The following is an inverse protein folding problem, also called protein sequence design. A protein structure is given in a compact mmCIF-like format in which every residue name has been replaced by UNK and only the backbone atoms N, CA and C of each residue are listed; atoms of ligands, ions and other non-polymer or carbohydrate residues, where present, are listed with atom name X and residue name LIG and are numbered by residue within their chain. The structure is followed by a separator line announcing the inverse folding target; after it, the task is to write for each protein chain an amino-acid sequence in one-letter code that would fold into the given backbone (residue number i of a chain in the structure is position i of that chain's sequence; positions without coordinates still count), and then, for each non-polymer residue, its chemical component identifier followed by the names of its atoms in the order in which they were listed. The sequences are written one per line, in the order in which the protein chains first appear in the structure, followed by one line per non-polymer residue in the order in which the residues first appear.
data_IF_906746098234
#
_entry.id   IF_906746098234
#
_cell.length_a   1.000
_cell.length_b   1.000
_cell.length_c   1.000
_cell.angle_alpha   90.00
_cell.angle_beta   90.00
_cell.angle_gamma   90.00
#
_symmetry.space_group_name_H-M   'P 1'
#
loop_
_entity.id
_entity.type
_entity.pdbx_description
1 polymer ?
#
# COMPACT_ATOMS: atom_id res chain seq x y z
N UNK A 1 22.22 -14.00 -38.74
CA UNK A 1 21.01 -14.39 -38.90
C UNK A 1 20.32 -13.37 -39.14
N UNK A 2 19.62 -12.93 -40.49
CA UNK A 2 19.09 -11.57 -40.88
C UNK A 2 17.43 -11.98 -40.83
N UNK A 3 17.03 -11.79 -39.35
CA UNK A 3 15.42 -12.17 -39.64
C UNK A 3 14.67 -11.48 -40.40
N UNK A 4 14.12 -12.25 -41.44
CA UNK A 4 12.62 -11.55 -42.73
C UNK A 4 11.92 -11.04 -42.14
N UNK A 5 11.87 -9.75 -41.85
CA UNK A 5 10.82 -8.71 -40.96
C UNK A 5 9.97 -8.75 -41.74
N UNK A 6 9.44 -8.97 -43.77
CA UNK A 6 8.90 -8.57 -43.88
C UNK A 6 7.58 -9.74 -43.83
N UNK A 7 7.52 -11.01 -42.97
CA UNK A 7 6.26 -11.56 -43.09
C UNK A 7 5.35 -10.78 -42.06
N UNK A 8 4.58 -10.24 -42.50
CA UNK A 8 3.31 -9.87 -41.80
C UNK A 8 2.67 -10.35 -40.44
N UNK A 9 2.88 -11.89 -40.02
CA UNK A 9 2.62 -12.79 -38.72
C UNK A 9 3.70 -12.39 -37.78
N UNK A 10 4.97 -12.11 -38.46
CA UNK A 10 6.27 -12.00 -37.66
C UNK A 10 6.10 -10.33 -37.21
N UNK A 11 5.94 -9.39 -37.76
CA UNK A 11 5.55 -7.88 -37.66
C UNK A 11 3.90 -7.73 -36.66
N UNK A 12 3.33 -8.36 -36.75
CA UNK A 12 2.44 -8.79 -35.86
C UNK A 12 2.46 -9.28 -34.50
N UNK A 13 3.50 -10.27 -34.36
CA UNK A 13 3.80 -10.61 -33.10
C UNK A 13 4.38 -9.45 -32.05
N UNK A 14 5.53 -9.15 -33.12
CA UNK A 14 6.36 -7.92 -32.45
C UNK A 14 5.25 -6.43 -31.91
N UNK A 15 4.41 -6.10 -32.60
CA UNK A 15 3.40 -5.26 -32.08
C UNK A 15 2.66 -5.71 -30.68
N UNK A 16 1.97 -7.19 -30.52
CA UNK A 16 1.79 -7.59 -29.50
C UNK A 16 2.81 -7.25 -28.44
N UNK A 17 3.44 -7.89 -28.75
CA UNK A 17 4.48 -7.77 -27.46
C UNK A 17 5.01 -6.74 -26.77
N UNK A 18 4.72 -5.75 -27.65
CA UNK A 18 5.43 -4.28 -27.43
C UNK A 18 4.07 -4.01 -26.65
N UNK A 19 2.93 -4.02 -26.97
CA UNK A 19 1.46 -3.69 -25.91
C UNK A 19 1.65 -4.27 -25.29
N UNK A 20 2.19 -5.49 -24.61
CA UNK A 20 1.41 -6.42 -23.67
C UNK A 20 3.28 -5.62 -22.68
N UNK A 21 4.50 -5.54 -22.99
CA UNK A 21 5.17 -5.07 -22.33
C UNK A 21 4.60 -3.79 -21.46
N UNK A 22 4.47 -2.62 -22.41
CA UNK A 22 4.01 -1.37 -22.62
C UNK A 22 2.92 -1.15 -21.31
N UNK A 23 2.00 -2.30 -21.34
CA UNK A 23 1.01 -2.83 -20.20
C UNK A 23 1.28 -3.27 -19.23
N UNK A 24 2.34 -3.88 -19.17
CA UNK A 24 2.95 -4.46 -17.58
C UNK A 24 3.48 -3.42 -16.92
N UNK A 25 4.26 -2.49 -17.94
CA UNK A 25 5.20 -1.62 -17.09
C UNK A 25 3.69 -0.41 -16.46
N UNK A 26 3.30 0.12 -17.08
CA UNK A 26 2.31 0.82 -17.45
C UNK A 26 1.64 0.44 -15.37
N UNK A 27 1.39 -0.73 -15.32
CA UNK A 27 0.60 -1.47 -14.11
C UNK A 27 1.77 -1.50 -12.90
N UNK A 28 2.61 -1.74 -13.28
CA UNK A 28 3.80 -1.61 -12.37
C UNK A 28 3.99 -0.20 -12.08
N UNK A 29 4.27 0.78 -12.58
CA UNK A 29 4.07 2.01 -12.19
C UNK A 29 3.30 2.89 -11.54
N UNK A 30 1.95 1.91 -11.92
CA UNK A 30 0.29 2.08 -10.82
C UNK A 30 0.90 1.93 -9.69
N UNK A 31 1.23 0.26 -9.79
CA UNK A 31 1.19 -0.41 -8.00
C UNK A 31 2.10 0.27 -7.53
N UNK A 32 3.40 0.96 -7.82
CA UNK A 32 4.25 1.44 -7.49
C UNK A 32 4.16 3.14 -6.73
N UNK A 33 3.27 3.90 -7.43
CA UNK A 33 3.85 5.52 -7.10
C UNK A 33 2.00 5.73 -6.97
N UNK A 34 1.33 5.22 -7.06
CA UNK A 34 -0.17 5.44 -7.13
C UNK A 34 -1.01 4.91 -5.94
N UNK A 35 -0.76 3.58 -6.11
CA UNK A 35 -1.88 2.69 -5.24
C UNK A 35 -1.07 2.83 -3.67
N UNK A 36 -1.92 2.55 -2.82
CA UNK A 36 -1.75 2.81 -1.69
C UNK A 36 -1.33 1.13 -1.23
N UNK A 37 -0.06 1.47 -0.64
CA UNK A 37 0.51 0.05 -0.40
C UNK A 37 0.37 -0.44 1.58
N UNK A 38 0.09 0.73 2.34
CA UNK A 38 -0.49 0.29 3.66
C UNK A 38 -1.20 1.33 3.79
N UNK A 39 -2.30 1.63 4.38
CA UNK A 39 -2.98 2.25 5.27
C UNK A 39 -3.37 1.77 6.41
N UNK A 40 -2.75 2.58 7.53
CA UNK A 40 -3.76 2.91 8.61
C UNK A 40 -4.67 3.90 8.99
N UNK A 41 -5.52 2.89 9.85
CA UNK A 41 -6.39 4.51 10.51
C UNK A 41 -7.22 3.85 11.87
N UNK A 42 -7.37 5.05 12.48
CA UNK A 42 -8.01 4.85 13.72
C UNK A 42 -8.97 5.67 13.93
N UNK A 43 -10.15 5.79 14.75
CA UNK A 43 -11.07 6.66 14.89
C UNK A 43 -11.97 7.43 13.72
N UNK A 44 -11.89 6.63 12.83
CA UNK A 44 -12.78 6.87 11.35
C UNK A 44 -13.83 6.63 11.35
N UNK A 45 -14.72 5.79 12.24
CA UNK A 45 -15.88 5.27 12.28
C UNK A 45 -16.60 6.23 12.53
N UNK A 46 -17.96 6.79 11.03
CA UNK A 46 -19.07 7.47 11.49
C UNK A 46 -19.75 7.62 13.21
N UNK A 47 -19.70 6.97 14.08
CA UNK A 47 -19.90 7.16 14.88
C UNK A 47 -19.70 8.14 15.59
N UNK A 48 -18.13 8.06 15.82
CA UNK A 48 -17.35 9.78 15.81
C UNK A 48 -17.82 10.73 15.77
N UNK A 49 -18.27 11.07 14.74
CA UNK A 49 -18.62 12.16 13.85
C UNK A 49 -20.10 12.64 14.54
N UNK A 50 -20.97 11.40 14.96
CA UNK A 50 -22.42 11.70 15.59
C UNK A 50 -22.37 12.54 17.26
N UNK A 51 -21.02 12.34 17.39
CA UNK A 51 -21.34 11.91 19.01
C UNK A 51 -20.60 14.02 19.34
N UNK A 52 -20.10 14.61 18.32
CA UNK A 52 -19.78 16.46 18.22
C UNK A 52 -18.42 16.14 19.19
N UNK A 53 -17.96 14.74 19.81
CA UNK A 53 -16.66 14.57 20.06
C UNK A 53 -15.42 15.42 19.09
N UNK A 54 -14.39 16.01 19.34
CA UNK A 54 -13.01 16.35 18.33
C UNK A 54 -12.28 15.25 18.37
N UNK A 55 -12.75 14.02 17.87
CA UNK A 55 -11.88 12.87 17.84
C UNK A 55 -10.97 13.09 16.58
N UNK A 56 -9.58 13.23 17.00
CA UNK A 56 -8.67 13.07 15.73
C UNK A 56 -9.04 12.29 14.79
N UNK A 57 -9.10 12.01 13.61
CA UNK A 57 -8.63 11.15 12.63
C UNK A 57 -7.89 10.76 11.99
N UNK A 58 -8.07 9.41 12.48
CA UNK A 58 -5.89 9.05 12.29
C UNK A 58 -5.66 8.61 11.27
N UNK A 59 -5.27 9.04 10.07
CA UNK A 59 -5.31 8.41 8.91
C UNK A 59 -3.79 8.21 8.31
N UNK A 60 -3.23 7.54 8.11
CA UNK A 60 -1.80 7.36 7.19
C UNK A 60 -2.11 6.47 5.78
N UNK A 61 -1.39 6.84 5.01
CA UNK A 61 -1.15 6.38 3.40
C UNK A 61 -0.39 6.31 2.96
N UNK A 62 0.55 5.19 2.86
CA UNK A 62 2.16 4.76 2.68
C UNK A 62 1.78 4.37 1.53
N UNK A 63 2.81 5.01 0.10
CA UNK A 63 2.77 4.00 -1.43
C UNK A 63 4.12 3.28 -0.50
N UNK A 64 4.14 2.08 -1.98
CA UNK A 64 5.44 1.09 -2.39
C UNK A 64 6.40 2.11 -2.93
N UNK A 65 6.63 3.41 -3.16
CA UNK A 65 7.48 4.27 -3.15
C UNK A 65 8.47 5.35 -1.88
N UNK A 66 7.93 4.80 -1.04
CA UNK A 66 7.56 5.51 0.48
C UNK A 66 7.08 6.91 0.47
N UNK A 67 6.28 7.22 -0.66
CA UNK A 67 5.49 8.77 -0.24
C UNK A 67 4.35 8.46 0.72
N UNK A 68 4.57 9.24 1.82
CA UNK A 68 3.81 9.09 2.98
C UNK A 68 2.78 10.49 2.55
N UNK A 69 1.31 10.31 2.76
CA UNK A 69 0.40 11.00 2.58
C UNK A 69 -0.41 10.68 4.24
N UNK A 70 -0.78 12.51 5.17
CA UNK A 70 -1.28 11.98 6.03
C UNK A 70 -2.44 13.41 5.45
N UNK A 71 -4.04 12.67 6.03
CA UNK A 71 -4.60 14.02 5.92
C UNK A 71 -4.34 15.22 6.73
N UNK A 72 -4.78 16.19 6.34
CA UNK A 72 -4.43 17.76 7.11
C UNK A 72 -2.77 18.21 8.02
N UNK A 73 -1.73 17.33 7.18
CA UNK A 73 -0.44 17.05 7.40
C UNK A 73 -0.02 17.53 5.84
N UNK A 74 1.90 17.24 6.09
CA UNK A 74 2.64 17.83 5.56
C UNK A 74 2.57 16.06 4.76
N UNK A 75 3.13 15.83 3.36
CA UNK A 75 3.21 14.98 2.61
C UNK A 75 4.88 14.30 3.19
N UNK A 76 5.74 13.58 3.17
CA UNK A 76 6.88 12.77 3.49
C UNK A 76 7.33 11.62 2.45
N UNK A 77 8.45 11.50 2.31
CA UNK A 77 8.99 10.38 1.70
C UNK A 77 9.76 9.74 2.80
N UNK A 78 9.38 8.87 3.19
CA UNK A 78 10.41 7.20 3.86
C UNK A 78 11.64 7.32 3.51
N UNK A 79 12.86 7.19 4.47
CA UNK A 79 14.42 7.24 4.14
C UNK A 79 14.18 5.43 3.83
N UNK A 80 15.24 4.90 3.12
CA UNK A 80 15.32 3.36 2.43
C UNK A 80 15.65 2.92 3.41
N UNK A 81 16.12 2.75 4.85
CA UNK A 81 15.92 1.73 6.12
C UNK A 81 14.90 1.49 6.33
N UNK A 82 13.54 2.88 6.77
CA UNK A 82 12.33 2.94 7.02
C UNK A 82 11.57 1.86 5.89
N UNK A 83 11.89 2.05 5.07
CA UNK A 83 11.13 1.09 4.27
C UNK A 83 11.19 -0.09 3.70
N UNK A 84 13.12 -0.47 4.22
CA UNK A 84 13.32 -1.63 3.91
C UNK A 84 13.03 -2.57 6.00
N UNK A 85 12.73 -2.22 6.82
CA UNK A 85 12.07 -2.69 7.84
C UNK A 85 10.69 -2.85 7.91
N UNK A 86 9.82 -1.94 6.84
CA UNK A 86 8.44 -1.95 7.07
C UNK A 86 8.24 -3.16 5.95
N UNK A 87 9.05 -3.42 4.82
CA UNK A 87 8.78 -4.48 4.17
C UNK A 87 9.09 -5.65 4.66
N UNK A 88 9.81 -5.81 5.88
CA UNK A 88 10.54 -7.23 6.54
C UNK A 88 9.16 -7.84 7.32
N UNK A 89 8.33 -6.35 8.06
CA UNK A 89 7.45 -6.68 8.96
C UNK A 89 6.35 -7.04 7.73
N UNK A 90 5.77 -6.37 7.38
CA UNK A 90 5.04 -6.64 6.06
C UNK A 90 4.73 -7.82 5.72
N UNK A 91 6.15 -8.77 4.99
CA UNK A 91 6.44 -9.73 4.96
C UNK A 91 6.23 -10.92 5.62
N UNK A 92 6.53 -10.28 6.86
CA UNK A 92 6.32 -11.43 8.09
C UNK A 92 4.89 -11.10 8.42
N UNK A 93 3.86 -10.54 8.06
CA UNK A 93 2.64 -10.41 8.77
C UNK A 93 1.53 -10.99 7.95
N UNK A 94 1.94 -10.58 6.56
CA UNK A 94 1.20 -11.91 5.14
C UNK A 94 1.12 -13.12 5.48
N UNK A 95 1.97 -13.75 6.29
CA UNK A 95 2.01 -15.09 6.34
C UNK A 95 0.96 -15.61 7.67
N UNK A 96 0.13 -14.65 7.81
CA UNK A 96 -0.89 -14.21 9.14
C UNK A 96 -2.44 -14.23 8.52
N UNK A 97 -3.17 -14.52 8.83
CA UNK A 97 -4.77 -14.59 8.37
C UNK A 97 -5.26 -13.19 7.88
N UNK A 98 -5.61 -13.08 6.93
CA UNK A 98 -6.27 -11.97 6.72
C UNK A 98 -7.82 -11.98 7.05
N UNK A 99 -8.50 -10.64 7.12
CA UNK A 99 -10.02 -10.47 7.20
C UNK A 99 -10.62 -9.28 5.98
N UNK A 100 -11.19 -9.38 5.65
CA UNK A 100 -12.00 -8.14 4.42
C UNK A 100 -11.29 -7.47 4.00
N UNK A 101 -11.17 -6.07 3.31
CA UNK A 101 -11.15 -5.59 2.55
C UNK A 101 -10.90 -4.05 3.09
N UNK A 102 -10.32 -3.17 2.37
CA UNK A 102 -10.05 -2.00 2.89
C UNK A 102 -11.42 -1.05 2.77
N UNK A 103 -12.18 -0.71 3.84
CA UNK A 103 -13.13 0.33 4.34
C UNK A 103 -12.39 1.34 4.39
N UNK A 104 -12.92 2.83 4.13
CA UNK A 104 -12.74 4.13 4.13
C UNK A 104 -13.34 4.35 6.00
N UNK A 105 -14.33 3.72 6.55
CA UNK A 105 -15.08 4.10 7.84
C UNK A 105 -14.87 2.97 8.90
N UNK A 106 -13.11 2.20 8.54
CA UNK A 106 -13.00 0.99 9.73
C UNK A 106 -11.91 1.01 9.95
N UNK A 107 -11.41 1.48 11.37
CA UNK A 107 -9.99 1.39 11.76
C UNK A 107 -9.18 0.02 11.13
N UNK A 108 -8.15 0.38 11.40
CA UNK A 108 -7.51 -0.86 11.31
C UNK A 108 -6.27 -0.85 10.51
N UNK A 109 -5.17 -1.99 10.45
CA UNK A 109 -4.60 -1.68 9.06
C UNK A 109 -4.54 -2.29 7.92
N UNK A 110 -4.51 -1.87 6.74
CA UNK A 110 -4.66 -2.31 5.66
C UNK A 110 -3.08 -2.61 4.63
N UNK A 111 -3.02 -3.54 4.07
CA UNK A 111 -1.79 -4.11 3.04
C UNK A 111 -2.18 -4.45 2.06
N UNK A 112 -2.26 -3.85 0.74
CA UNK A 112 -2.39 -3.73 -0.69
C UNK A 112 -3.75 -4.27 -0.36
N UNK A 113 -4.74 -3.57 0.10
CA UNK A 113 -6.24 -3.50 0.48
C UNK A 113 -6.95 -4.13 1.34
N UNK A 114 -6.24 -5.03 1.72
CA UNK A 114 -6.73 -6.24 2.70
C UNK A 114 -6.38 -5.87 4.20
N UNK A 115 -7.78 -6.17 5.02
CA UNK A 115 -7.23 -5.91 6.51
C UNK A 115 -6.65 -7.23 7.37
N UNK A 116 -5.73 -6.45 8.04
CA UNK A 116 -5.43 -7.40 9.45
C UNK A 116 -5.20 -7.32 10.23
N UNK A 117 -5.96 -8.23 11.10
CA UNK A 117 -6.43 -8.31 12.58
C UNK A 117 -5.57 -8.67 13.37
N UNK A 118 -4.95 -8.04 14.69
CA UNK A 118 -4.07 -8.07 15.29
C UNK A 118 -4.81 -9.89 16.19
N UNK A 119 -4.05 -10.69 16.06
CA UNK A 119 -3.97 -11.86 17.06
C UNK A 119 -2.93 -12.69 18.08
N UNK A 120 -2.78 -13.52 18.65
CA UNK A 120 -1.31 -13.83 19.43
C UNK A 120 -0.23 -14.49 18.44
N UNK A 121 -0.63 -14.60 17.25
CA UNK A 121 0.54 -15.04 16.35
C UNK A 121 1.27 -14.19 15.72
N UNK A 122 0.70 -12.62 15.30
CA UNK A 122 1.21 -11.64 14.70
C UNK A 122 0.90 -10.54 15.72
N UNK A 123 0.90 -10.36 16.56
CA UNK A 123 0.88 -9.82 17.48
C UNK A 123 2.48 -8.57 17.67
N UNK A 124 3.38 -9.28 17.56
CA UNK A 124 4.50 -8.24 17.60
C UNK A 124 4.46 -7.61 16.35
N UNK A 125 4.63 -8.19 15.41
CA UNK A 125 5.03 -7.81 14.27
C UNK A 125 3.82 -6.81 13.53
N UNK A 126 2.39 -7.05 13.87
CA UNK A 126 1.63 -6.10 13.53
C UNK A 126 1.13 -4.91 14.85
N UNK A 127 1.80 -4.93 16.22
CA UNK A 127 2.30 -3.66 16.91
C UNK A 127 3.36 -2.91 16.35
N UNK A 128 4.53 -3.98 16.15
CA UNK A 128 5.73 -2.96 15.61
C UNK A 128 5.25 -2.03 14.07
N UNK A 129 4.61 -2.45 13.10
CA UNK A 129 4.12 -2.10 12.21
C UNK A 129 3.49 -0.30 12.44
N UNK A 130 2.56 -0.49 13.82
CA UNK A 130 1.75 0.25 13.75
C UNK A 130 2.35 1.27 14.23
N UNK A 131 4.04 0.89 15.74
CA UNK A 131 4.17 1.71 16.11
C UNK A 131 4.89 2.80 15.29
N UNK A 132 5.31 2.44 14.03
CA UNK A 132 6.22 2.74 12.56
C UNK A 132 5.27 3.77 12.45
N UNK A 133 4.16 3.60 12.02
CA UNK A 133 3.29 4.26 11.05
C UNK A 133 2.78 5.30 12.17
N UNK A 134 2.46 5.09 13.19
CA UNK A 134 2.00 6.36 14.47
C UNK A 134 3.44 7.57 14.78
N UNK A 135 4.82 6.85 14.65
CA UNK A 135 5.94 7.64 14.81
C UNK A 135 6.23 8.51 13.45
N UNK A 136 5.83 8.01 12.25
CA UNK A 136 5.56 8.81 11.22
C UNK A 136 4.65 9.90 11.48
N UNK A 137 3.47 9.83 11.95
CA UNK A 137 1.96 10.69 12.00
C UNK A 137 2.48 11.48 12.97
N UNK A 138 3.51 11.15 13.88
CA UNK A 138 3.35 12.52 15.26
C UNK A 138 4.84 13.06 14.61
N UNK A 139 5.50 12.74 13.56
CA UNK A 139 6.33 14.14 12.96
C UNK A 139 5.83 14.56 12.24
#
# INVERSE_FOLDING_TARGET
MKINLNNKKIKLAIIIIIIISAFISIMAIYKYYINDWICYQENVSPQYEMTGIDVLDYRIYLKRSGFVYIPRKDNRILSKSEMNELKKLVKELKNSNTYGKYDYYEDGLFIDGKKYNKNKENEYTYNKIVKILRHIYEL
#
